data_IF_037984798078
#
_entry.id   IF_037984798078
#
_cell.length_a   1.000
_cell.length_b   1.000
_cell.length_c   1.000
_cell.angle_alpha   90.00
_cell.angle_beta   90.00
_cell.angle_gamma   90.00
#
_symmetry.space_group_name_H-M   'P 1'
#
loop_
_entity.id
_entity.type
_entity.pdbx_description
1 polymer ?
#
# COMPACT_ATOMS: atom_id res chain seq x y z
N UNK A 1 -6.34 0.10 -13.76
CA UNK A 1 -6.08 -0.12 -12.74
C UNK A 1 -6.02 -1.54 -12.41
N UNK A 2 -4.99 -1.85 -11.47
CA UNK A 2 -4.94 -3.47 -10.89
C UNK A 2 -6.29 -3.86 -10.30
N UNK A 3 -7.00 -4.16 -10.69
CA UNK A 3 -8.45 -5.09 -10.27
C UNK A 3 -7.90 -6.54 -10.58
N UNK A 4 -6.78 -7.19 -9.35
CA UNK A 4 -7.05 -8.45 -9.00
C UNK A 4 -7.49 -9.29 -8.18
N UNK A 5 -8.90 -9.84 -8.14
CA UNK A 5 -9.40 -10.64 -7.13
C UNK A 5 -8.33 -11.48 -6.17
N UNK A 6 -8.42 -10.55 -5.08
CA UNK A 6 -8.02 -11.20 -3.83
C UNK A 6 -6.41 -10.48 -3.38
N UNK A 7 -5.94 -9.43 -3.58
CA UNK A 7 -5.24 -8.26 -3.52
C UNK A 7 -5.92 -7.83 -2.55
N UNK A 8 -5.49 -7.87 -1.26
CA UNK A 8 -5.45 -6.41 -0.34
C UNK A 8 -5.06 -5.58 -1.10
N UNK A 9 -5.44 -4.11 -1.40
CA UNK A 9 -5.33 -2.97 -2.31
C UNK A 9 -3.94 -2.70 -1.16
N UNK A 10 -2.77 -2.74 -1.92
CA UNK A 10 -2.10 -2.14 -1.13
C UNK A 10 -1.62 -0.99 -1.80
N UNK A 11 -2.01 -0.11 -0.70
CA UNK A 11 -1.46 1.25 -1.10
C UNK A 11 0.13 1.43 -0.57
N UNK A 12 0.91 1.77 -1.19
CA UNK A 12 2.55 1.49 -0.71
C UNK A 12 2.99 2.65 0.56
N UNK A 13 1.65 3.16 1.40
CA UNK A 13 2.53 3.89 2.38
C UNK A 13 2.18 5.40 1.96
N UNK A 14 1.73 6.32 2.96
CA UNK A 14 2.09 7.86 2.88
C UNK A 14 3.12 8.08 3.69
N UNK A 15 3.91 9.37 3.56
CA UNK A 15 5.05 10.02 4.19
C UNK A 15 4.62 11.35 4.59
N UNK A 16 4.34 11.85 5.49
CA UNK A 16 3.50 12.95 6.59
C UNK A 16 5.23 13.43 6.68
N UNK A 17 5.02 14.73 6.70
CA UNK A 17 5.73 15.71 7.71
C UNK A 17 5.63 15.52 9.29
N UNK A 18 6.47 15.49 10.27
CA UNK A 18 6.65 14.76 11.66
C UNK A 18 5.04 16.15 12.40
N UNK A 19 5.17 17.45 12.19
CA UNK A 19 4.20 18.19 12.40
C UNK A 19 2.47 17.90 11.40
N UNK A 20 2.32 17.10 10.94
CA UNK A 20 1.01 17.05 9.75
C UNK A 20 0.60 15.73 10.55
N UNK A 21 0.37 15.73 11.68
CA UNK A 21 -0.73 14.88 12.53
C UNK A 21 -1.57 14.83 12.31
N UNK A 22 -2.34 15.96 12.37
CA UNK A 22 -3.75 15.97 11.74
C UNK A 22 -3.75 15.18 10.48
N UNK A 23 -3.25 15.26 9.22
CA UNK A 23 -3.54 14.70 7.90
C UNK A 23 -3.35 13.01 8.25
N UNK A 24 -2.37 12.48 9.09
CA UNK A 24 -2.73 11.28 9.37
C UNK A 24 -4.08 10.83 9.55
N UNK A 25 -4.57 11.22 10.89
CA UNK A 25 -5.80 10.78 11.22
C UNK A 25 -6.40 11.13 10.31
N UNK A 26 -6.93 12.02 9.72
CA UNK A 26 -7.80 12.13 8.46
C UNK A 26 -7.92 11.30 7.54
N UNK A 27 -6.52 10.74 7.27
CA UNK A 27 -5.65 9.87 6.23
C UNK A 27 -6.09 8.10 6.63
N UNK A 28 -5.99 7.72 7.93
CA UNK A 28 -6.63 6.77 8.50
C UNK A 28 -7.97 6.67 8.13
N UNK A 29 -8.66 7.74 8.86
CA UNK A 29 -10.26 7.26 8.76
C UNK A 29 -10.90 7.46 7.38
N UNK A 30 -10.28 7.77 6.09
CA UNK A 30 -10.71 8.00 5.01
C UNK A 30 -10.84 6.36 4.81
N UNK A 31 -9.20 5.70 5.34
CA UNK A 31 -9.14 4.40 4.61
C UNK A 31 -9.86 3.25 5.16
N UNK A 32 -10.41 3.66 6.41
CA UNK A 32 -11.52 3.23 7.29
C UNK A 32 -12.31 3.09 6.98
N UNK A 33 -13.09 4.32 6.36
CA UNK A 33 -14.63 4.55 5.55
C UNK A 33 -14.38 3.79 4.87
N UNK A 34 -13.31 3.72 3.68
CA UNK A 34 -13.57 2.98 2.09
C UNK A 34 -13.62 1.66 2.75
N UNK A 35 -12.52 0.95 3.62
CA UNK A 35 -12.48 -0.67 4.31
C UNK A 35 -14.25 -0.73 4.86
N UNK A 36 -14.96 -0.01 5.14
CA UNK A 36 -16.17 -0.75 5.53
C UNK A 36 -17.11 -0.48 4.63
N UNK A 37 -16.44 0.43 3.31
CA UNK A 37 -17.97 0.76 2.32
C UNK A 37 -17.66 -1.24 1.82
N UNK A 38 -18.73 -1.99 1.65
CA UNK A 38 -18.75 -3.68 0.66
C UNK A 38 -19.28 -2.72 -0.52
N UNK A 39 -19.57 -1.65 -1.47
CA UNK A 39 -19.83 -1.12 -2.60
C UNK A 39 -18.59 -1.02 -3.29
N UNK A 40 -17.41 -0.54 -2.44
CA UNK A 40 -16.43 -0.37 -3.43
C UNK A 40 -14.91 -1.18 -3.48
N UNK A 41 -15.27 -1.87 -1.92
CA UNK A 41 -14.16 -2.88 -2.13
C UNK A 41 -14.71 -4.40 -1.77
N UNK A 42 -15.48 -4.87 -1.94
CA UNK A 42 -16.50 -6.30 -1.51
C UNK A 42 -15.21 -7.39 -0.96
N UNK A 43 -14.27 -7.24 -1.58
CA UNK A 43 -13.36 -8.31 -1.30
C UNK A 43 -12.24 -7.93 -0.48
N UNK A 44 -11.76 -6.92 -0.80
CA UNK A 44 -10.33 -6.78 -0.62
C UNK A 44 -10.43 -5.50 0.66
N UNK A 45 -9.43 -5.29 1.52
CA UNK A 45 -9.27 -3.97 2.20
C UNK A 45 -8.01 -3.41 1.83
N UNK A 46 -8.36 -2.20 2.23
CA UNK A 46 -6.80 -1.20 2.11
C UNK A 46 -5.76 -1.35 3.20
N UNK A 47 -4.59 -1.86 3.06
CA UNK A 47 -3.35 -1.76 3.88
C UNK A 47 -2.68 -0.91 3.59
N UNK A 48 -2.21 -0.33 4.31
CA UNK A 48 -0.88 1.33 4.27
C UNK A 48 -0.14 1.32 5.57
N UNK A 49 1.24 1.48 5.05
CA UNK A 49 2.44 2.05 5.94
C UNK A 49 2.27 3.58 5.98
N UNK A 50 1.99 4.47 7.75
CA UNK A 50 2.63 5.49 7.57
C UNK A 50 4.59 5.50 8.16
N UNK A 51 4.56 6.50 7.50
CA UNK A 51 6.34 6.92 7.70
C UNK A 51 5.80 8.21 8.14
N UNK A 52 6.94 8.89 9.34
CA UNK A 52 6.93 10.34 9.76
C UNK A 52 8.16 10.91 9.25
N UNK A 53 8.65 12.26 8.59
CA UNK A 53 10.11 12.47 8.07
C UNK A 53 10.25 14.09 8.79
N UNK A 54 11.11 14.42 8.90
CA UNK A 54 11.41 15.95 9.05
C UNK A 54 11.31 16.68 7.67
N UNK A 55 10.40 17.51 7.72
CA UNK A 55 10.16 17.84 6.46
C UNK A 55 11.28 19.13 5.86
N UNK A 56 12.39 19.64 6.38
CA UNK A 56 13.06 20.22 6.04
C UNK A 56 14.38 19.42 5.85
N UNK A 57 14.64 17.70 6.22
CA UNK A 57 15.43 17.04 5.51
C UNK A 57 14.97 15.94 4.45
N UNK A 58 15.11 16.38 3.07
CA UNK A 58 14.67 16.12 1.89
C UNK A 58 15.55 14.83 1.79
N UNK A 59 16.54 14.64 1.96
CA UNK A 59 17.20 13.56 2.16
C UNK A 59 16.04 12.29 2.82
N UNK A 60 15.79 12.03 4.04
CA UNK A 60 15.38 11.54 4.40
C UNK A 60 13.67 11.53 3.55
N UNK A 61 13.08 12.09 3.32
CA UNK A 61 12.37 12.29 2.67
C UNK A 61 11.90 11.37 1.43
N UNK A 62 13.38 11.47 0.45
CA UNK A 62 13.38 10.63 -0.54
C UNK A 62 14.27 9.19 -0.29
N UNK A 63 14.74 9.16 0.96
CA UNK A 63 15.49 7.97 1.49
C UNK A 63 13.36 7.01 1.40
N UNK A 64 12.49 7.56 1.91
CA UNK A 64 11.59 6.82 2.67
C UNK A 64 10.96 6.47 1.79
N UNK A 65 10.61 7.59 0.49
CA UNK A 65 9.92 7.55 -0.48
C UNK A 65 10.64 6.38 -1.76
N UNK A 66 11.61 5.99 -1.32
CA UNK A 66 12.06 5.11 -2.37
C UNK A 66 12.05 3.57 -1.63
N UNK A 67 12.49 3.75 -0.47
CA UNK A 67 12.10 2.19 0.25
C UNK A 67 10.64 2.07 0.33
N UNK A 68 9.85 2.99 0.12
CA UNK A 68 8.53 2.29 -0.19
C UNK A 68 8.16 2.00 -1.54
N UNK A 69 8.97 2.53 -2.68
CA UNK A 69 8.61 2.12 -3.66
C UNK A 69 9.21 0.70 -4.08
N UNK A 70 10.61 0.58 -3.63
CA UNK A 70 11.28 -0.80 -3.75
C UNK A 70 10.33 -2.01 -2.87
N UNK A 71 9.57 -1.48 -2.03
CA UNK A 71 8.56 -2.66 -0.92
C UNK A 71 7.24 -3.54 -1.95
N UNK A 72 7.12 -2.26 -3.02
CA UNK A 72 5.97 -2.49 -4.08
C UNK A 72 6.70 -3.40 -4.78
N UNK A 73 8.15 -2.80 -5.77
CA UNK A 73 8.63 -3.45 -6.85
C UNK A 73 8.96 -5.54 -6.06
N UNK A 74 9.33 -5.42 -5.39
CA UNK A 74 9.39 -6.28 -4.67
C UNK A 74 8.29 -7.07 -4.24
N UNK A 75 7.30 -6.67 -3.31
CA UNK A 75 5.84 -7.97 -3.38
C UNK A 75 5.20 -7.49 -5.13
N UNK A 76 4.90 -6.85 -5.63
CA UNK A 76 4.45 -7.21 -6.86
C UNK A 76 5.06 -8.38 -7.59
N UNK A 77 6.46 -8.53 -8.01
CA UNK A 77 7.77 -9.56 -8.29
C UNK A 77 7.01 -10.67 -7.60
N UNK A 78 7.43 -10.33 -6.48
CA UNK A 78 7.35 -11.79 -5.80
C UNK A 78 5.81 -12.65 -5.88
N UNK A 79 4.57 -11.49 -5.70
CA UNK A 79 3.46 -12.08 -5.59
C UNK A 79 2.83 -12.27 -7.26
N UNK A 80 3.22 -11.85 -8.43
CA UNK A 80 3.10 -12.27 -9.36
C UNK A 80 3.65 -13.02 -9.98
N UNK A 81 5.17 -13.80 -9.59
CA UNK A 81 5.76 -15.18 -9.80
C UNK A 81 4.86 -15.95 -8.89
N UNK A 82 4.18 -16.12 -7.94
CA UNK A 82 3.95 -16.84 -6.74
C UNK A 82 2.41 -17.08 -7.66
N UNK A 83 1.39 -16.37 -7.72
CA UNK A 83 0.57 -16.81 -8.56
C UNK A 83 0.38 -17.34 -9.83
N UNK A 84 1.70 -17.11 -10.83
CA UNK A 84 1.77 -17.44 -11.99
C UNK A 84 2.49 -19.17 -11.75
N UNK A 85 3.11 -19.43 -10.80
CA UNK A 85 3.38 -21.15 -10.29
C UNK A 85 1.98 -21.72 -10.18
N UNK A 86 1.35 -21.05 -8.90
CA UNK A 86 0.19 -22.36 -8.75
C UNK A 86 -0.66 -22.36 -9.23
N UNK A 87 -0.92 -21.29 -10.58
CA UNK A 87 -1.65 -21.63 -12.12
C UNK A 87 -1.22 -22.59 -13.01
N UNK A 88 0.32 -22.39 -13.39
CA UNK A 88 0.75 -23.75 -13.77
C UNK A 88 0.79 -25.55 -13.23
N UNK A 89 0.64 -25.30 -11.67
CA UNK A 89 0.45 -26.49 -10.66
C UNK A 89 -0.72 -27.02 -10.80
N UNK A 90 -1.57 -25.69 -10.81
CA UNK A 90 -3.04 -26.55 -11.03
C UNK A 90 -3.80 -26.67 -12.38
N UNK A 91 -2.65 -26.45 -13.35
CA UNK A 91 -3.14 -26.75 -14.66
C UNK A 91 -2.51 -28.34 -15.19
N UNK A 92 -1.82 -28.68 -14.39
CA UNK A 92 -0.97 -30.19 -14.94
C UNK A 92 -1.95 -31.52 -14.02
#
# INVERSE_FOLDING_TARGET
LLVTDGISLFFPGAIFDESARKDEEVFRMAVADLNQNDEILQTEKITCSVTFVDGNNPFQAVQEGRRLKLTIFIWFSFYSNTQFYIQSTLMT
#
